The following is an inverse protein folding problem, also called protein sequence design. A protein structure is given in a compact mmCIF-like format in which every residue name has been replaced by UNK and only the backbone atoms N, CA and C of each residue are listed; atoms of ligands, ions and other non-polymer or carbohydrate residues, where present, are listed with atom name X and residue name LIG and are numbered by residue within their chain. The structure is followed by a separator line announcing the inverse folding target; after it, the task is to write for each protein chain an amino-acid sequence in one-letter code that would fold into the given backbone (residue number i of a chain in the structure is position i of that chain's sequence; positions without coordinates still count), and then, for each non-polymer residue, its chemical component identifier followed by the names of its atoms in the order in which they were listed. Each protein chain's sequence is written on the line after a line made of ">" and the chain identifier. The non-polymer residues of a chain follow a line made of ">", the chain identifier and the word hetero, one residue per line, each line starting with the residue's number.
data_IF_210914611209
#
_entry.id   IF_210914611209
#
_cell.length_a   1.000
_cell.length_b   1.000
_cell.length_c   1.000
_cell.angle_alpha   90.00
_cell.angle_beta   90.00
_cell.angle_gamma   90.00
#
_symmetry.space_group_name_H-M   'P 1'
#
loop_
_entity.id
_entity.type
_entity.pdbx_description
1 polymer ?
#
# COMPACT_ATOMS: atom_id res chain seq x y z
N UNK A 1 8.10 -15.48 -4.06
CA UNK A 1 7.42 -13.49 -4.26
C UNK A 1 8.61 -13.05 -4.02
N UNK A 2 9.21 -12.45 -3.16
CA UNK A 2 10.86 -12.09 -2.73
C UNK A 2 11.47 -12.11 -4.03
N UNK A 3 12.06 -13.90 -3.99
CA UNK A 3 13.23 -14.47 -4.82
C UNK A 3 12.63 -13.84 -6.29
N UNK A 4 11.59 -14.05 -6.28
CA UNK A 4 11.26 -13.84 -8.00
C UNK A 4 11.12 -12.23 -8.30
N UNK A 5 10.72 -11.44 -7.48
CA UNK A 5 10.98 -9.92 -7.69
C UNK A 5 12.50 -9.59 -7.61
N UNK A 6 13.33 -10.65 -6.85
CA UNK A 6 14.85 -10.01 -6.97
C UNK A 6 15.48 -9.84 -8.66
N UNK A 7 14.54 -11.26 -9.09
CA UNK A 7 15.08 -11.91 -10.84
C UNK A 7 14.90 -10.65 -11.84
N UNK A 8 14.14 -9.58 -11.29
CA UNK A 8 13.45 -8.59 -12.52
C UNK A 8 14.20 -7.31 -12.12
N UNK A 9 15.68 -7.41 -11.24
CA UNK A 9 16.43 -6.52 -10.92
C UNK A 9 15.68 -4.57 -11.05
N UNK A 10 14.48 -4.72 -10.46
CA UNK A 10 14.11 -3.29 -10.07
C UNK A 10 14.46 -2.36 -9.34
N UNK A 11 14.95 -1.15 -9.48
CA UNK A 11 14.91 -0.01 -8.65
C UNK A 11 14.20 -0.03 -7.42
N UNK A 12 14.25 -0.44 -6.12
CA UNK A 12 12.92 -0.31 -5.49
C UNK A 12 13.77 0.50 -4.03
N UNK A 13 13.09 1.13 -3.56
CA UNK A 13 13.82 1.91 -2.31
C UNK A 13 12.71 1.94 -1.07
N UNK A 14 11.95 1.51 -1.07
CA UNK A 14 10.74 1.11 0.26
C UNK A 14 9.71 -0.19 -0.65
N UNK A 15 9.68 -0.53 0.67
CA UNK A 15 8.43 -1.48 0.35
C UNK A 15 7.01 -1.37 1.69
N UNK A 16 6.32 -1.26 1.05
CA UNK A 16 4.63 -0.37 1.76
C UNK A 16 3.29 -1.69 1.32
N UNK A 17 2.98 -2.18 2.57
CA UNK A 17 2.23 -2.76 2.95
C UNK A 17 0.50 -2.30 2.21
N UNK A 18 -0.24 -2.73 1.79
CA UNK A 18 -1.56 -2.26 1.90
C UNK A 18 -2.42 -3.17 3.64
N UNK A 19 -2.24 -2.50 3.97
CA UNK A 19 -3.07 -2.39 5.60
C UNK A 19 -4.50 -3.04 5.64
N UNK A 20 -4.74 -4.39 6.18
CA UNK A 20 -3.82 -4.58 7.69
C UNK A 20 -3.00 -6.38 7.39
N UNK A 21 -3.86 -7.27 6.14
CA UNK A 21 -3.55 -8.29 6.09
C UNK A 21 -1.89 -8.57 5.49
N UNK A 22 -1.42 -7.74 4.38
CA UNK A 22 0.03 -7.63 3.73
C UNK A 22 0.67 -7.54 4.70
N UNK A 23 1.19 -6.70 6.08
CA UNK A 23 2.06 -6.22 6.39
C UNK A 23 3.21 -7.49 6.75
N UNK A 24 2.44 -8.46 7.44
CA UNK A 24 3.69 -9.50 7.53
C UNK A 24 4.16 -10.35 6.00
N UNK A 25 3.64 -10.29 4.92
CA UNK A 25 4.32 -10.92 3.90
C UNK A 25 5.23 -9.56 3.29
N UNK A 26 5.16 -8.19 3.54
CA UNK A 26 5.61 -7.17 3.10
C UNK A 26 7.05 -7.09 4.09
N UNK A 27 6.84 -7.41 5.64
CA UNK A 27 7.64 -7.50 6.48
C UNK A 27 9.13 -8.64 5.92
N UNK A 28 8.75 -9.44 5.73
CA UNK A 28 9.41 -11.03 4.97
C UNK A 28 10.05 -10.60 3.78
N UNK A 29 9.14 -10.14 2.58
CA UNK A 29 9.72 -9.54 1.56
C UNK A 29 10.58 -8.21 1.66
N UNK A 30 10.28 -7.17 2.56
CA UNK A 30 11.46 -6.05 2.82
C UNK A 30 12.32 -7.17 3.44
N UNK A 31 12.51 -7.63 4.59
CA UNK A 31 13.74 -8.58 4.73
C UNK A 31 14.81 -9.51 3.92
N UNK A 32 13.77 -10.13 3.00
CA UNK A 32 14.42 -11.21 2.12
C UNK A 32 15.13 -9.91 1.09
N UNK A 33 14.44 -9.06 0.59
CA UNK A 33 15.09 -7.84 -0.08
C UNK A 33 16.60 -7.10 0.36
N UNK A 34 16.56 -6.99 1.56
CA UNK A 34 17.32 -6.24 2.36
C UNK A 34 16.65 -4.63 2.18
N UNK A 35 15.47 -4.23 1.91
CA UNK A 35 14.59 -2.94 1.87
C UNK A 35 14.31 -2.34 2.70
N UNK A 36 13.57 -0.78 2.87
CA UNK A 36 13.17 -0.22 4.32
C UNK A 36 11.87 -0.46 4.18
N UNK A 37 10.66 -1.13 4.92
CA UNK A 37 9.71 -1.61 5.41
C UNK A 37 8.90 0.25 5.50
N UNK A 38 8.22 0.77 4.93
CA UNK A 38 7.41 1.67 5.58
C UNK A 38 5.89 1.38 5.55
N UNK A 39 5.30 2.04 6.97
CA UNK A 39 3.86 2.28 7.05
C UNK A 39 3.20 3.59 6.37
N UNK A 40 3.27 3.61 5.09
CA UNK A 40 2.84 4.49 3.98
C UNK A 40 1.33 4.73 3.87
N UNK A 41 0.64 3.71 4.14
CA UNK A 41 -0.82 3.68 4.00
C UNK A 41 -1.59 3.31 5.30
N UNK A 42 -2.51 4.17 5.77
CA UNK A 42 -3.30 4.30 6.76
C UNK A 42 -4.91 3.85 6.48
N UNK A 43 -4.93 2.63 6.94
CA UNK A 43 -6.39 2.58 7.20
C UNK A 43 -7.62 3.13 7.38
N UNK A 44 -8.41 4.07 7.01
CA UNK A 44 -9.69 4.53 7.44
C UNK A 44 -10.01 3.44 8.26
N UNK A 45 -10.01 3.35 9.65
CA UNK A 45 -11.18 2.43 10.69
C UNK A 45 -12.36 2.61 10.72
N UNK A 46 -12.91 4.05 10.67
CA UNK A 46 -14.07 4.22 10.51
C UNK A 46 -14.93 4.50 9.28
N UNK A 47 -14.23 3.68 8.24
CA UNK A 47 -15.34 4.21 7.00
C UNK A 47 -16.29 2.65 6.75
N UNK A 48 -17.83 3.79 6.73
CA UNK A 48 -18.84 3.19 6.55
C UNK A 48 -19.19 2.09 5.23
N UNK A 49 -19.76 1.51 4.98
CA UNK A 49 -20.49 0.75 3.98
C UNK A 49 -21.22 2.03 3.28
N UNK A 50 -20.99 2.17 1.62
CA UNK A 50 -21.80 3.11 1.59
C UNK A 50 -23.03 2.02 0.60
N UNK A 51 -23.84 2.44 1.05
CA UNK A 51 -24.90 0.86 0.83
C UNK A 51 -26.10 1.58 -0.21
N UNK A 52 -26.21 2.63 -0.79
CA UNK A 52 -26.82 2.63 -2.14
C UNK A 52 -26.81 4.85 -2.03
N UNK A 53 -25.66 5.00 -3.18
CA UNK A 53 -25.06 6.44 -3.82
C UNK A 53 -26.01 6.63 -4.77
N UNK A 54 -26.74 7.58 -5.13
CA UNK A 54 -26.99 8.56 -6.57
C UNK A 54 -26.43 8.45 -7.69
N UNK A 55 -25.02 8.84 -7.35
CA UNK A 55 -24.31 9.17 -8.44
C UNK A 55 -23.02 8.38 -8.33
N UNK A 56 -22.37 8.18 -9.79
CA UNK A 56 -20.97 7.33 -9.43
C UNK A 56 -20.02 7.65 -8.88
N UNK A 57 -19.82 8.85 -9.20
CA UNK A 57 -18.62 10.27 -8.86
C UNK A 57 -18.42 10.33 -7.24
N UNK A 58 -19.35 10.23 -6.52
CA UNK A 58 -19.42 10.00 -5.01
C UNK A 58 -18.92 8.78 -4.42
N UNK A 59 -19.14 7.58 -5.31
CA UNK A 59 -18.81 6.45 -4.63
C UNK A 59 -16.90 6.28 -5.24
N UNK A 60 -16.66 6.85 -6.36
CA UNK A 60 -15.22 6.59 -6.09
C UNK A 60 -14.52 7.36 -5.06
N UNK A 61 -14.79 8.56 -5.06
CA UNK A 61 -14.43 9.26 -3.86
C UNK A 61 -14.40 9.20 -2.54
N UNK A 62 -15.23 8.11 -2.18
CA UNK A 62 -15.84 7.15 -0.96
C UNK A 62 -14.61 6.08 -0.85
N UNK A 63 -13.99 5.29 -1.95
CA UNK A 63 -13.50 4.26 -2.21
C UNK A 63 -11.85 5.31 -2.12
N UNK A 64 -11.53 6.02 -2.66
CA UNK A 64 -9.93 7.36 -2.40
C UNK A 64 -10.20 7.26 -0.42
N UNK A 65 -11.20 7.76 0.09
CA UNK A 65 -11.35 7.64 1.29
C UNK A 65 -11.05 6.08 2.33
N UNK A 66 -10.62 5.21 1.54
CA UNK A 66 -10.01 3.65 2.59
C UNK A 66 -9.29 4.12 2.82
N UNK A 67 -7.94 4.12 2.64
CA UNK A 67 -6.75 4.42 2.64
C UNK A 67 -5.96 6.02 2.76
N UNK A 68 -5.61 6.40 3.24
CA UNK A 68 -4.59 7.78 3.59
C UNK A 68 -3.13 7.80 2.98
N UNK A 69 -2.49 7.89 2.16
CA UNK A 69 -1.01 7.73 1.54
C UNK A 69 -0.57 9.14 3.02
N UNK A 70 0.34 8.94 3.50
CA UNK A 70 1.26 9.31 4.05
C UNK A 70 2.48 9.87 2.83
N UNK A 71 2.48 11.22 2.41
CA UNK A 71 3.26 11.56 0.84
C UNK A 71 4.43 11.80 1.06
N UNK A 72 4.83 12.32 2.61
CA UNK A 72 6.25 12.00 2.98
C UNK A 72 6.99 10.72 2.80
N UNK A 73 6.07 9.61 2.78
CA UNK A 73 6.74 8.30 2.90
C UNK A 73 7.03 8.12 1.14
N UNK A 74 6.53 8.26 0.56
CA UNK A 74 6.32 8.50 -1.09
C UNK A 74 7.33 9.15 -1.92
N UNK A 75 7.16 10.46 -1.70
CA UNK A 75 8.35 11.19 -2.62
C UNK A 75 9.42 11.22 -3.39
N UNK A 76 9.38 10.91 -4.12
CA UNK A 76 11.09 10.36 -4.79
C UNK A 76 11.66 9.37 -4.48
N UNK A 77 10.67 8.51 -4.10
CA UNK A 77 11.07 6.82 -4.18
C UNK A 77 10.16 5.74 -5.03
N UNK A 78 11.09 4.91 -5.60
CA UNK A 78 10.31 3.79 -6.15
C UNK A 78 9.76 2.57 -5.13
N UNK A 79 8.51 2.59 -4.69
CA UNK A 79 7.74 2.07 -3.75
C UNK A 79 7.12 0.58 -4.47
N UNK A 80 7.32 -0.20 -3.46
CA UNK A 80 6.74 -2.17 -3.81
C UNK A 80 5.61 -1.66 -2.90
N UNK A 81 4.66 -1.81 -3.81
CA UNK A 81 3.26 -2.48 -2.81
C UNK A 81 3.19 -3.67 -2.08
N UNK A 82 2.72 -4.22 -1.46
CA UNK A 82 2.33 -5.37 -0.94
C UNK A 82 0.80 -5.23 -0.30
N UNK A 83 0.03 -6.15 -1.48
CA UNK A 83 -2.04 -6.12 -0.88
C UNK A 83 -1.82 -7.61 -1.24
#
# INVERSE_FOLDING_TARGET
>A
MADEIKKHELKIDIVVPVPDSARDAAIEIARKLNLKYREALVKNRYIGRTFIMPTDHKRKTSVRQKLNPIPSEFKEKNVLLVD
#
